data_IF_684201076728
#
_entry.id   IF_684201076728
#
_cell.length_a   1.000
_cell.length_b   1.000
_cell.length_c   1.000
_cell.angle_alpha   90.00
_cell.angle_beta   90.00
_cell.angle_gamma   90.00
#
_symmetry.space_group_name_H-M   'P 1'
#
loop_
_entity.id
_entity.type
_entity.pdbx_description
1 polymer ?
#
# COMPACT_ATOMS: atom_id res chain seq x y z
N UNK A 1 25.63 -44.02 -4.53
CA UNK A 1 24.46 -43.73 -4.26
C UNK A 1 23.58 -42.55 -4.64
N UNK A 2 23.06 -42.66 -5.65
CA UNK A 2 22.08 -41.32 -6.95
C UNK A 2 21.68 -40.98 -6.43
N UNK A 3 21.44 -39.83 -5.27
CA UNK A 3 20.50 -38.69 -4.96
C UNK A 3 20.06 -38.60 -6.27
N UNK A 4 18.80 -39.08 -6.13
CA UNK A 4 17.58 -38.73 -7.29
C UNK A 4 17.31 -37.36 -6.85
N UNK A 5 17.64 -35.94 -7.52
CA UNK A 5 17.11 -34.73 -7.28
C UNK A 5 15.97 -35.36 -7.69
N UNK A 6 14.65 -35.27 -6.90
CA UNK A 6 13.51 -35.44 -6.88
C UNK A 6 12.55 -33.75 -7.17
N UNK A 7 12.14 -33.81 -8.25
CA UNK A 7 11.61 -32.35 -8.93
C UNK A 7 11.00 -31.44 -7.84
N UNK A 8 10.82 -31.28 -7.24
CA UNK A 8 9.93 -30.49 -6.52
C UNK A 8 9.20 -29.64 -7.26
N UNK A 9 7.62 -30.34 -6.56
CA UNK A 9 6.60 -29.52 -7.52
C UNK A 9 6.41 -28.05 -7.22
N UNK A 10 5.79 -27.38 -8.22
CA UNK A 10 5.06 -25.82 -8.50
C UNK A 10 4.10 -25.99 -8.51
N UNK A 11 3.21 -26.12 -7.41
CA UNK A 11 1.83 -25.99 -7.89
C UNK A 11 1.29 -24.41 -6.37
N UNK A 12 2.77 -24.22 -5.23
CA UNK A 12 2.65 -23.27 -4.51
C UNK A 12 2.86 -21.91 -5.55
N UNK A 13 3.40 -22.11 -6.53
CA UNK A 13 3.19 -20.75 -7.38
C UNK A 13 2.32 -20.50 -8.23
N UNK A 14 1.36 -21.12 -8.31
CA UNK A 14 -0.44 -21.11 -8.86
C UNK A 14 -0.74 -20.35 -7.78
N UNK A 15 -0.65 -20.99 -6.39
CA UNK A 15 -1.35 -20.17 -5.60
C UNK A 15 -1.02 -18.52 -5.25
N UNK A 16 0.75 -18.62 -5.25
CA UNK A 16 1.30 -17.05 -5.42
C UNK A 16 0.81 -16.41 -6.57
N UNK A 17 0.31 -16.99 -7.76
CA UNK A 17 -0.06 -16.09 -8.67
C UNK A 17 -1.84 -15.97 -8.48
N UNK A 18 -2.59 -16.74 -7.77
CA UNK A 18 -3.71 -16.41 -7.70
C UNK A 18 -4.14 -15.30 -6.41
N UNK A 19 -2.50 -15.04 -5.57
CA UNK A 19 -2.58 -13.58 -4.79
C UNK A 19 -2.52 -12.79 -5.45
N UNK A 20 -1.42 -12.68 -6.49
CA UNK A 20 -1.05 -11.88 -6.85
C UNK A 20 -1.57 -10.77 -8.17
N UNK A 21 -3.01 -11.89 -8.74
CA UNK A 21 -3.86 -11.40 -8.85
C UNK A 21 -5.14 -10.47 -8.57
N UNK A 22 -5.09 -11.25 -7.24
CA UNK A 22 -6.50 -10.26 -6.20
C UNK A 22 -6.10 -9.23 -6.11
N UNK A 23 -4.57 -8.83 -5.77
CA UNK A 23 -3.94 -7.91 -5.14
C UNK A 23 -4.21 -6.51 -6.30
N UNK A 24 -3.57 -7.30 -7.54
CA UNK A 24 -3.79 -6.51 -8.82
C UNK A 24 -5.23 -5.63 -8.95
N UNK A 25 -6.15 -6.71 -8.54
CA UNK A 25 -7.64 -6.23 -9.13
C UNK A 25 -7.89 -5.24 -7.82
N UNK A 26 -7.87 -5.49 -6.18
CA UNK A 26 -7.64 -4.59 -5.62
C UNK A 26 -7.25 -3.40 -5.72
N UNK A 27 -5.87 -3.21 -5.93
CA UNK A 27 -5.50 -1.87 -6.73
C UNK A 27 -5.79 -1.45 -7.95
N UNK A 28 -6.25 -1.86 -8.71
CA UNK A 28 -6.57 -1.32 -9.79
C UNK A 28 -8.56 -0.82 -9.55
N UNK A 29 -9.59 -1.63 -8.38
CA UNK A 29 -10.39 -1.11 -8.14
C UNK A 29 -10.19 0.65 -7.59
N UNK A 30 -9.23 0.38 -6.65
CA UNK A 30 -8.59 1.43 -5.47
C UNK A 30 -8.26 2.86 -6.13
N UNK A 31 -8.07 2.51 -7.41
CA UNK A 31 -7.90 3.54 -8.37
C UNK A 31 -8.43 4.26 -9.30
N UNK A 32 -9.68 3.44 -9.33
CA UNK A 32 -10.44 3.79 -10.41
C UNK A 32 -11.03 5.15 -9.96
N UNK A 33 -12.06 5.63 -9.42
CA UNK A 33 -12.38 7.15 -8.95
C UNK A 33 -11.23 8.39 -8.54
N UNK A 34 -9.74 7.53 -7.83
CA UNK A 34 -8.83 8.74 -8.46
C UNK A 34 -8.45 9.12 -9.87
N UNK A 35 -8.47 8.29 -10.84
CA UNK A 35 -8.32 8.67 -11.75
C UNK A 35 -9.18 9.30 -12.85
N UNK A 36 -10.67 9.08 -12.60
CA UNK A 36 -11.77 9.69 -12.71
C UNK A 36 -12.04 10.89 -12.32
N UNK A 37 -11.09 11.12 -11.07
CA UNK A 37 -11.59 12.46 -10.27
C UNK A 37 -12.07 13.45 -11.20
N UNK A 38 -11.56 14.32 -11.94
CA UNK A 38 -11.79 15.49 -12.60
C UNK A 38 -13.14 14.78 -13.67
N UNK A 39 -13.03 13.89 -13.91
CA UNK A 39 -14.49 13.54 -14.84
C UNK A 39 -15.57 13.24 -13.85
N UNK A 40 -15.44 12.71 -12.66
CA UNK A 40 -16.55 12.46 -11.78
C UNK A 40 -16.87 13.67 -11.50
N UNK A 41 -16.35 14.13 -10.80
CA UNK A 41 -16.37 15.76 -9.97
C UNK A 41 -17.02 16.52 -10.97
N UNK A 42 -16.89 16.79 -12.25
CA UNK A 42 -17.47 17.83 -13.04
C UNK A 42 -18.85 17.21 -13.76
N UNK A 43 -18.82 15.46 -13.79
CA UNK A 43 -20.17 15.06 -13.96
C UNK A 43 -21.77 15.20 -12.92
N UNK A 44 -20.92 15.34 -11.76
CA UNK A 44 -21.60 15.04 -10.53
C UNK A 44 -21.55 16.49 -9.71
N UNK A 45 -20.79 17.36 -10.11
CA UNK A 45 -21.08 18.69 -9.60
C UNK A 45 -20.29 18.73 -8.27
N UNK A 46 -19.08 18.06 -7.83
CA UNK A 46 -18.75 17.61 -6.85
C UNK A 46 -17.51 18.70 -6.38
N UNK A 47 -17.43 19.65 -5.41
CA UNK A 47 -16.51 20.18 -4.61
C UNK A 47 -15.32 19.44 -4.44
N UNK A 48 -14.33 19.85 -4.33
CA UNK A 48 -13.00 19.54 -3.33
C UNK A 48 -13.31 18.29 -2.21
N UNK A 49 -14.12 19.58 -1.41
CA UNK A 49 -14.45 18.60 -0.10
C UNK A 49 -15.75 17.32 -0.21
N UNK A 50 -16.35 17.28 -1.42
CA UNK A 50 -17.09 16.40 -1.62
C UNK A 50 -16.33 15.14 -2.35
N UNK A 51 -15.11 15.84 -3.02
CA UNK A 51 -14.22 14.45 -3.47
C UNK A 51 -13.35 13.85 -2.05
N UNK A 52 -12.68 14.56 -1.36
CA UNK A 52 -12.24 14.22 -0.11
C UNK A 52 -12.97 13.71 0.71
N UNK A 53 -14.30 14.05 1.03
CA UNK A 53 -14.86 13.05 1.62
C UNK A 53 -15.30 11.83 1.15
N UNK A 54 -15.24 11.32 0.35
CA UNK A 54 -15.42 10.01 -0.69
C UNK A 54 -13.88 9.36 -0.35
N UNK A 55 -12.56 9.92 -0.27
CA UNK A 55 -11.07 9.77 -0.31
C UNK A 55 -11.20 9.02 1.22
N UNK A 56 -11.98 9.95 1.82
CA UNK A 56 -11.49 10.03 3.51
C UNK A 56 -12.56 8.82 4.09
N UNK A 57 -13.87 8.30 3.77
CA UNK A 57 -14.82 7.26 3.34
C UNK A 57 -14.04 6.29 3.53
N UNK A 58 -13.09 6.13 2.58
CA UNK A 58 -12.52 4.71 2.01
C UNK A 58 -11.47 4.20 3.15
N UNK A 59 -10.67 5.25 3.33
CA UNK A 59 -9.17 5.49 4.01
C UNK A 59 -9.97 5.26 6.25
N UNK A 60 -10.92 5.78 6.12
CA UNK A 60 -11.73 5.30 7.55
C UNK A 60 -11.66 4.21 7.52
N UNK A 61 -12.60 3.02 6.65
CA UNK A 61 -13.53 1.93 6.38
C UNK A 61 -11.81 1.00 6.26
N UNK A 62 -10.91 1.21 5.77
CA UNK A 62 -9.81 0.80 5.08
C UNK A 62 -9.47 0.23 6.97
N UNK A 63 -8.84 1.11 7.41
CA UNK A 63 -8.20 1.25 8.79
C UNK A 63 -8.89 0.51 9.67
N UNK A 64 -10.24 1.03 10.22
CA UNK A 64 -11.25 0.12 10.58
C UNK A 64 -10.92 -1.37 10.71
N UNK A 65 -10.96 -1.53 9.16
CA UNK A 65 -11.08 -3.28 8.69
C UNK A 65 -9.98 -3.87 8.99
N UNK A 66 -8.63 -3.12 8.89
CA UNK A 66 -7.32 -3.67 9.46
C UNK A 66 -7.18 -4.31 10.90
N UNK A 67 -8.50 -3.57 11.89
CA UNK A 67 -8.61 -4.06 13.33
C UNK A 67 -9.19 -5.61 13.33
N UNK A 68 -9.50 -5.68 12.29
CA UNK A 68 -10.62 -7.01 12.81
C UNK A 68 -10.74 -8.04 11.71
N UNK A 69 -10.17 -7.67 10.21
CA UNK A 69 -9.76 -8.34 8.75
C UNK A 69 -8.97 -9.89 9.14
N UNK A 70 -7.70 -9.20 9.83
CA UNK A 70 -6.84 -9.83 10.24
C UNK A 70 -7.25 -11.45 11.36
N UNK A 71 -8.47 -11.04 12.34
CA UNK A 71 -8.61 -11.74 13.59
C UNK A 71 -10.16 -12.62 12.74
N UNK A 72 -10.75 -12.30 11.78
CA UNK A 72 -11.94 -13.12 11.36
C UNK A 72 -11.19 -14.07 9.87
N UNK A 73 -9.93 -13.50 9.01
CA UNK A 73 -9.56 -14.61 8.78
C UNK A 73 -8.77 -15.44 9.49
N UNK A 74 -8.69 -15.14 10.54
CA UNK A 74 -7.50 -15.95 11.58
C UNK A 74 -8.87 -17.23 12.00
N UNK A 75 -9.78 -16.72 12.42
CA UNK A 75 -10.84 -17.45 12.75
C UNK A 75 -11.83 -18.37 11.84
N UNK A 76 -11.81 -17.97 10.62
CA UNK A 76 -12.87 -18.47 9.29
C UNK A 76 -11.86 -19.42 8.37
N UNK A 77 -10.29 -19.32 8.77
CA UNK A 77 -9.17 -19.74 8.00
C UNK A 77 -8.86 -18.45 6.25
N UNK A 78 -8.12 -19.04 6.00
CA UNK A 78 -7.56 -18.24 4.64
C UNK A 78 -8.42 -18.60 3.28
N UNK A 79 -9.17 -19.87 3.15
CA UNK A 79 -10.27 -19.90 2.02
C UNK A 79 -10.93 -18.92 2.02
N UNK A 80 -11.70 -19.27 3.18
CA UNK A 80 -13.24 -18.13 3.54
C UNK A 80 -13.01 -16.50 4.18
N UNK A 81 -12.17 -17.04 4.19
CA UNK A 81 -11.82 -15.25 5.53
C UNK A 81 -11.41 -14.44 3.78
N UNK A 82 -10.53 -14.80 2.97
CA UNK A 82 -10.36 -14.10 1.99
C UNK A 82 -11.29 -14.31 1.05
N UNK A 83 -12.27 -15.17 1.13
CA UNK A 83 -13.07 -15.17 -0.17
C UNK A 83 -14.62 -14.13 0.45
N UNK A 84 -14.58 -14.04 1.81
CA UNK A 84 -15.29 -12.85 2.32
C UNK A 84 -14.97 -11.75 1.73
N UNK A 85 -13.62 -11.25 2.27
CA UNK A 85 -12.76 -9.64 1.94
C UNK A 85 -13.33 -9.74 0.48
N UNK A 86 -13.16 -10.29 -0.16
CA UNK A 86 -13.20 -10.47 -1.82
C UNK A 86 -14.81 -10.36 -2.24
N UNK A 87 -15.72 -10.62 -1.90
CA UNK A 87 -17.16 -10.62 -2.43
C UNK A 87 -17.44 -9.28 -1.86
N UNK A 88 -17.05 -8.75 -0.62
CA UNK A 88 -17.46 -7.78 -0.23
C UNK A 88 -16.84 -6.71 -1.00
N UNK A 89 -15.88 -6.72 -1.42
CA UNK A 89 -15.29 -5.39 -1.99
C UNK A 89 -15.67 -5.58 -3.61
N UNK A 90 -15.69 -6.58 -3.79
CA UNK A 90 -16.42 -7.19 -5.54
C UNK A 90 -18.33 -5.71 -5.47
N UNK A 91 -18.68 -6.67 -4.09
CA UNK A 91 -19.99 -6.07 -4.15
C UNK A 91 -20.35 -4.47 -4.32
N UNK A 92 -19.38 -4.40 -3.59
CA UNK A 92 -19.21 -2.71 -3.18
C UNK A 92 -18.33 -1.76 -4.63
N UNK A 93 -17.29 -2.07 -4.80
CA UNK A 93 -16.96 -2.11 -5.86
C UNK A 93 -18.09 -1.68 -7.51
N UNK A 94 -18.85 -2.68 -7.93
CA UNK A 94 -19.92 -2.86 -8.38
C UNK A 94 -21.53 -1.90 -7.96
N UNK A 95 -21.34 -1.66 -6.80
CA UNK A 95 -22.01 -0.78 -6.20
C UNK A 95 -21.99 0.71 -7.09
N UNK A 96 -20.64 1.25 -7.11
CA UNK A 96 -20.61 2.79 -7.51
C UNK A 96 -21.50 2.32 -8.98
N UNK A 97 -20.90 1.58 -9.85
CA UNK A 97 -22.01 1.79 -11.52
C UNK A 97 -23.63 1.59 -11.41
N UNK A 98 -23.84 1.89 -10.25
CA UNK A 98 -25.32 1.60 -10.16
C UNK A 98 -26.14 2.52 -9.24
N UNK A 99 -24.79 4.09 -8.96
CA UNK A 99 -25.33 5.07 -8.21
C UNK A 99 -25.93 5.95 -9.15
N UNK A 100 -26.61 6.49 -8.89
CA UNK A 100 -28.03 7.43 -9.38
C UNK A 100 -27.28 9.02 -9.57
N UNK A 101 -27.22 10.07 -10.06
CA UNK A 101 -26.45 11.59 -10.37
C UNK A 101 -27.30 12.07 -8.64
N UNK A 102 -28.51 11.79 -8.80
CA UNK A 102 -29.54 12.76 -7.65
C UNK A 102 -29.00 12.24 -6.39
N UNK A 103 -28.06 10.95 -5.89
CA UNK A 103 -27.50 10.30 -4.84
C UNK A 103 -26.09 10.10 -4.61
N UNK A 104 -25.35 10.79 -5.77
CA UNK A 104 -23.83 10.25 -6.05
C UNK A 104 -22.83 10.48 -5.10
N UNK A 105 -23.09 12.03 -4.35
CA UNK A 105 -22.39 11.90 -2.91
C UNK A 105 -22.48 10.95 -2.09
N UNK A 106 -23.67 10.46 -1.77
CA UNK A 106 -23.72 9.75 -0.02
C UNK A 106 -23.63 8.66 -0.88
N UNK A 107 -24.23 7.96 -2.63
CA UNK A 107 -23.68 6.58 -2.67
C UNK A 107 -22.30 6.46 -3.05
N UNK A 108 -21.23 7.07 -3.54
CA UNK A 108 -20.11 7.06 -3.12
C UNK A 108 -19.35 6.87 -2.10
N UNK A 109 -19.99 7.36 -1.21
CA UNK A 109 -19.65 7.64 -0.22
C UNK A 109 -19.53 5.77 1.08
N UNK A 110 -20.77 5.67 0.75
CA UNK A 110 -21.31 4.36 1.09
C UNK A 110 -20.61 3.28 0.38
N UNK A 111 -20.26 3.59 -1.04
CA UNK A 111 -19.83 2.29 -2.08
C UNK A 111 -17.88 2.28 -1.38
N UNK A 112 -17.73 3.69 -1.25
CA UNK A 112 -16.21 3.56 -1.18
C UNK A 112 -15.99 3.35 0.45
N UNK A 113 -17.10 2.95 1.67
CA UNK A 113 -16.62 2.84 2.65
C UNK A 113 -16.90 0.83 2.32
N UNK A 114 -17.47 0.56 1.90
CA UNK A 114 -17.95 -0.84 1.35
C UNK A 114 -16.39 -1.18 1.17
N UNK A 115 -16.03 -0.73 -0.27
CA UNK A 115 -14.92 -1.47 -0.53
C UNK A 115 -13.53 -0.81 0.23
N UNK A 116 -13.55 -0.19 1.02
CA UNK A 116 -12.79 -0.26 2.17
C UNK A 116 -12.54 -0.91 3.44
N UNK A 117 -13.53 -1.45 3.75
CA UNK A 117 -13.86 -2.81 4.85
C UNK A 117 -13.39 -4.15 3.99
N UNK A 118 -14.26 -4.21 2.37
CA UNK A 118 -13.70 -5.44 1.83
C UNK A 118 -12.40 -5.47 1.65
N UNK A 119 -11.76 -4.58 1.07
CA UNK A 119 -10.23 -4.62 0.58
C UNK A 119 -9.15 -4.71 1.49
N UNK A 120 -9.36 -4.00 2.63
CA UNK A 120 -8.41 -4.17 4.34
C UNK A 120 -8.44 -5.81 4.65
N UNK A 121 -8.87 -6.66 4.35
CA UNK A 121 -8.73 -8.22 4.52
C UNK A 121 -7.22 -8.62 3.61
N UNK A 122 -7.19 -7.91 2.28
CA UNK A 122 -6.51 -8.56 1.08
C UNK A 122 -4.86 -8.81 1.86
N UNK A 123 -4.27 -7.82 2.25
CA UNK A 123 -2.72 -8.04 2.44
C UNK A 123 -2.91 -8.97 3.78
N UNK A 124 -3.53 -9.03 4.75
CA UNK A 124 -3.90 -10.04 5.97
C UNK A 124 -3.30 -11.23 5.17
N UNK A 125 -4.96 -11.36 3.88
CA UNK A 125 -4.87 -12.95 3.87
C UNK A 125 -3.92 -13.69 2.75
N UNK A 126 -3.35 -12.54 2.13
CA UNK A 126 -2.43 -12.77 1.44
C UNK A 126 -1.20 -13.23 2.32
N UNK A 127 -0.80 -12.88 2.90
CA UNK A 127 0.42 -12.89 3.74
C UNK A 127 0.46 -13.90 4.65
N UNK A 128 -0.59 -14.29 4.71
CA UNK A 128 -1.31 -15.68 5.43
C UNK A 128 -0.99 -16.80 4.61
N UNK A 129 -1.49 -16.56 3.57
CA UNK A 129 -1.51 -17.82 2.33
C UNK A 129 -0.10 -17.92 1.56
N UNK A 130 0.84 -16.67 1.61
CA UNK A 130 2.10 -17.03 1.34
C UNK A 130 3.00 -18.03 2.80
N UNK A 131 2.55 -17.19 3.86
CA UNK A 131 3.04 -18.75 5.32
C UNK A 131 2.59 -19.67 5.44
N UNK A 132 1.45 -19.79 4.95
CA UNK A 132 0.72 -22.03 4.83
C UNK A 132 1.57 -22.32 3.50
N UNK A 133 1.58 -21.63 2.19
CA UNK A 133 2.65 -22.21 1.66
C UNK A 133 3.68 -22.50 0.58
N UNK A 134 4.81 -21.30 1.42
CA UNK A 134 6.07 -21.34 1.68
C UNK A 134 6.41 -21.19 2.70
N UNK A 135 7.95 -22.14 2.77
CA UNK A 135 8.40 -22.02 4.06
C UNK A 135 9.75 -20.99 3.75
N UNK A 136 10.08 -20.63 5.16
CA UNK A 136 10.29 -19.44 5.96
C UNK A 136 11.42 -18.91 4.97
N UNK A 137 12.22 -19.72 4.58
CA UNK A 137 13.46 -19.26 3.32
C UNK A 137 12.98 -18.28 2.25
N UNK A 138 11.76 -19.02 1.57
CA UNK A 138 10.81 -18.30 0.53
C UNK A 138 9.77 -17.26 0.78
N UNK A 139 9.51 -17.25 1.32
CA UNK A 139 8.53 -16.13 2.12
C UNK A 139 8.50 -14.68 1.91
N UNK A 140 10.14 -14.37 1.48
CA UNK A 140 10.45 -12.92 1.31
C UNK A 140 10.18 -12.78 -0.12
N UNK A 141 10.71 -13.53 -0.88
CA UNK A 141 10.63 -13.62 -2.77
C UNK A 141 8.75 -13.77 -2.95
N UNK A 142 8.17 -14.15 -2.05
CA UNK A 142 6.51 -14.83 -2.39
C UNK A 142 5.82 -13.45 -2.14
N UNK A 143 6.31 -12.73 -0.85
CA UNK A 143 5.63 -11.38 -0.26
C UNK A 143 6.13 -10.46 -1.27
N UNK A 144 7.58 -10.59 -1.89
CA UNK A 144 7.72 -9.31 -2.85
C UNK A 144 7.23 -9.10 -4.41
N UNK A 145 6.92 -10.49 -4.37
CA UNK A 145 6.17 -11.08 -5.99
C UNK A 145 4.69 -10.46 -5.81
N UNK A 146 3.84 -10.40 -4.99
CA UNK A 146 2.61 -10.47 -4.65
C UNK A 146 2.45 -9.10 -4.50
N UNK A 147 3.22 -8.13 -3.30
CA UNK A 147 3.49 -6.83 -3.38
C UNK A 147 4.09 -5.93 -4.24
N UNK A 148 4.60 -6.50 -5.63
CA UNK A 148 4.57 -5.81 -6.92
C UNK A 148 3.49 -5.75 -7.38
N UNK A 149 2.29 -6.85 -7.26
CA UNK A 149 1.37 -6.66 -7.81
C UNK A 149 0.50 -5.12 -7.53
N UNK A 150 0.12 -4.29 -6.55
CA UNK A 150 0.07 -3.00 -6.39
C UNK A 150 0.63 -2.07 -7.31
N UNK A 151 1.30 -2.48 -7.69
CA UNK A 151 1.69 -1.34 -9.06
C UNK A 151 1.23 -1.78 -10.28
N UNK A 152 1.41 -2.45 -10.20
CA UNK A 152 0.72 -3.57 -11.77
C UNK A 152 -1.08 -2.82 -11.84
N UNK A 153 -1.89 -3.08 -10.55
CA UNK A 153 -2.79 -3.00 -10.72
C UNK A 153 -3.03 -1.30 -10.57
N UNK A 154 -2.46 -0.48 -9.93
CA UNK A 154 -2.59 1.17 -9.66
C UNK A 154 -1.75 1.39 -11.35
N UNK A 155 -1.29 0.98 -12.31
CA UNK A 155 -0.36 1.43 -13.55
C UNK A 155 -1.36 0.74 -14.50
N UNK A 156 -2.30 -0.16 -13.82
CA UNK A 156 -3.52 -0.98 -15.21
C UNK A 156 -4.17 0.75 -15.00
N UNK A 157 -5.23 0.31 -14.16
CA UNK A 157 -6.25 1.47 -14.13
C UNK A 157 -6.28 2.45 -14.78
N UNK A 158 -4.88 3.62 -14.87
CA UNK A 158 -5.54 4.30 -15.76
C UNK A 158 -5.18 4.59 -17.06
N UNK A 159 -4.63 3.39 -17.53
CA UNK A 159 -4.78 2.70 -19.38
C UNK A 159 -6.37 2.06 -19.63
N UNK A 160 -6.54 1.41 -18.12
CA UNK A 160 -8.16 0.15 -18.80
C UNK A 160 -9.16 1.70 -18.94
N UNK A 161 -9.07 2.38 -17.60
CA UNK A 161 -10.08 3.68 -17.55
C UNK A 161 -10.02 4.57 -18.57
N UNK A 162 -8.84 5.00 -19.16
CA UNK A 162 -8.89 6.26 -20.25
C UNK A 162 -9.18 5.29 -21.85
N UNK A 163 -9.09 4.21 -21.86
CA UNK A 163 -9.56 3.48 -23.07
C UNK A 163 -10.90 3.23 -23.05
N UNK A 164 -11.74 3.13 -21.78
CA UNK A 164 -13.36 2.90 -21.80
C UNK A 164 -14.62 4.22 -21.47
N UNK A 165 -13.29 5.08 -20.75
CA UNK A 165 -14.66 6.27 -20.33
C UNK A 165 -14.21 7.47 -21.17
N UNK A 166 -14.97 7.78 -21.78
CA UNK A 166 -14.81 9.25 -22.99
C UNK A 166 -14.53 10.73 -21.81
N UNK A 167 -14.05 11.40 -22.26
CA UNK A 167 -13.55 13.34 -21.74
C UNK A 167 -14.97 13.61 -21.13
N UNK A 168 -15.85 13.19 -21.77
CA UNK A 168 -17.03 13.60 -21.32
C UNK A 168 -18.24 12.80 -20.19
N UNK A 169 -17.50 11.89 -19.59
CA UNK A 169 -17.67 10.78 -19.00
C UNK A 169 -18.76 9.72 -18.91
N UNK A 170 -18.85 9.55 -20.62
CA UNK A 170 -19.12 8.23 -21.12
C UNK A 170 -18.91 7.09 -20.23
N UNK A 171 -19.81 6.17 -20.47
CA UNK A 171 -19.06 4.62 -19.81
C UNK A 171 -18.37 4.47 -17.97
N UNK A 172 -18.36 5.60 -17.60
CA UNK A 172 -17.90 5.95 -16.73
C UNK A 172 -18.14 4.54 -15.49
N UNK A 173 -19.44 3.71 -15.35
CA UNK A 173 -19.57 2.66 -14.77
C UNK A 173 -18.94 1.74 -15.27
N UNK A 174 -18.35 1.55 -16.61
CA UNK A 174 -17.99 0.16 -16.74
C UNK A 174 -16.47 -0.07 -16.29
N UNK A 175 -15.68 0.71 -15.91
CA UNK A 175 -14.72 0.04 -15.19
C UNK A 175 -15.27 -0.71 -13.58
N UNK A 176 -16.03 -0.09 -12.69
CA UNK A 176 -16.55 -0.65 -11.63
C UNK A 176 -16.74 -1.69 -11.95
N UNK A 177 -17.64 -2.20 -12.95
CA UNK A 177 -18.35 -3.63 -13.23
C UNK A 177 -17.70 -4.54 -14.36
N UNK A 178 -15.99 -4.12 -14.58
CA UNK A 178 -15.23 -5.27 -15.03
C UNK A 178 -14.45 -5.73 -13.93
N UNK A 179 -14.73 -4.61 -13.12
CA UNK A 179 -13.55 -5.06 -11.64
C UNK A 179 -14.54 -6.10 -10.73
N UNK A 180 -15.43 -5.96 -10.64
CA UNK A 180 -16.37 -6.88 -9.37
C UNK A 180 -17.19 -7.55 -10.54
N UNK A 181 -16.79 -7.89 -11.65
CA UNK A 181 -16.39 -9.34 -12.44
C UNK A 181 -15.36 -10.00 -12.58
N UNK A 182 -14.34 -9.04 -12.41
CA UNK A 182 -13.34 -10.21 -12.42
C UNK A 182 -13.09 -10.52 -11.13
N UNK A 183 -12.96 -9.77 -9.64
CA UNK A 183 -13.30 -9.98 -8.55
C UNK A 183 -13.68 -11.66 -8.16
N UNK A 184 -15.35 -11.28 -8.82
CA UNK A 184 -16.40 -12.59 -8.98
C UNK A 184 -15.90 -14.02 -9.42
N UNK A 185 -15.45 -14.01 -10.68
CA UNK A 185 -14.07 -14.91 -11.39
C UNK A 185 -13.41 -15.26 -10.57
N UNK A 186 -12.58 -14.80 -10.06
CA UNK A 186 -11.22 -15.15 -9.18
C UNK A 186 -11.82 -15.56 -7.87
N UNK A 187 -12.72 -15.37 -6.96
CA UNK A 187 -13.62 -15.86 -6.22
C UNK A 187 -13.50 -17.09 -6.57
N UNK A 188 -14.49 -17.44 -7.69
CA UNK A 188 -14.95 -19.13 -8.22
C UNK A 188 -13.47 -19.73 -8.36
N UNK A 189 -12.32 -19.10 -9.02
CA UNK A 189 -11.00 -19.65 -9.31
C UNK A 189 -10.09 -19.93 -8.07
N UNK A 190 -10.31 -19.34 -6.81
CA UNK A 190 -10.18 -19.53 -5.41
C UNK A 190 -10.60 -20.48 -4.85
N UNK A 191 -11.77 -20.65 -4.78
CA UNK A 191 -12.88 -21.56 -3.92
C UNK A 191 -12.44 -22.97 -4.77
N UNK A 192 -12.00 -23.45 -5.96
CA UNK A 192 -11.72 -24.34 -6.75
C UNK A 192 -10.60 -24.96 -6.54
N UNK A 193 -9.49 -23.96 -6.42
CA UNK A 193 -7.92 -23.82 -6.30
C UNK A 193 -7.28 -24.22 -5.17
N UNK A 194 -7.82 -23.14 -3.97
CA UNK A 194 -7.39 -23.26 -3.08
C UNK A 194 -7.61 -24.17 -1.74
N UNK A 195 -6.64 -24.68 -1.35
CA UNK A 195 -6.98 -25.78 -0.62
C UNK A 195 -5.84 -25.27 0.84
N UNK A 196 -4.99 -25.93 1.94
CA UNK A 196 -4.19 -25.93 2.58
C UNK A 196 -3.67 -26.99 2.20
N UNK A 197 -2.22 -26.76 2.33
CA UNK A 197 -1.15 -27.61 1.64
C UNK A 197 -1.15 -29.47 2.07
N UNK A 198 -1.87 -29.61 3.87
CA UNK A 198 -1.35 -30.68 3.87
C UNK A 198 -2.76 -31.80 3.63
N UNK A 199 -3.54 -30.93 2.86
CA UNK A 199 -5.54 -31.86 2.73
C UNK A 199 -5.10 -31.60 0.64
N UNK A 200 -4.33 -30.67 0.31
CA UNK A 200 -4.49 -30.59 -1.10
C UNK A 200 -4.34 -31.97 -2.05
N UNK A 201 -5.02 -32.11 -2.80
CA UNK A 201 -4.94 -33.46 -3.73
C UNK A 201 -3.95 -33.35 -4.66
N UNK A 202 -3.49 -32.42 -5.18
CA UNK A 202 -2.97 -31.99 -6.42
C UNK A 202 -1.67 -31.80 -6.17
N UNK A 203 -1.09 -31.51 -4.29
CA UNK A 203 0.21 -31.49 -4.13
C UNK A 203 1.26 -32.83 -3.70
N UNK A 204 2.39 -33.05 -4.68
CA UNK A 204 3.16 -33.61 -4.00
C UNK A 204 3.78 -33.69 -3.04
N UNK A 205 4.25 -35.29 -2.32
CA UNK A 205 4.43 -35.48 -1.02
C UNK A 205 5.92 -34.88 -0.74
N UNK A 206 6.89 -34.08 -2.41
CA UNK A 206 8.04 -33.99 -2.21
C UNK A 206 7.83 -32.52 -2.00
N UNK A 207 6.82 -31.43 -2.62
CA UNK A 207 6.04 -30.35 -1.98
C UNK A 207 5.88 -29.93 -0.86
N UNK A 208 4.92 -30.71 -0.61
CA UNK A 208 4.71 -30.29 0.75
C UNK A 208 5.35 -30.71 1.96
N UNK A 209 6.87 -31.65 1.72
CA UNK A 209 7.97 -31.87 2.75
C UNK A 209 8.73 -30.51 2.46
N UNK A 210 8.94 -29.58 1.45
CA UNK A 210 9.19 -29.02 1.32
C UNK A 210 8.87 -27.48 1.49
N UNK A 211 7.25 -27.28 1.56
CA UNK A 211 6.87 -26.57 2.42
C UNK A 211 6.96 -26.32 3.80
N UNK A 212 6.84 -27.69 4.45
CA UNK A 212 7.34 -27.54 5.60
C UNK A 212 8.36 -27.71 6.45
N UNK A 213 9.54 -27.58 4.96
CA UNK A 213 10.88 -27.72 5.41
C UNK A 213 11.78 -27.32 6.55
N UNK A 214 11.12 -25.86 6.78
CA UNK A 214 11.60 -25.24 8.17
C UNK A 214 10.32 -24.01 9.40
N UNK A 215 9.45 -25.10 9.07
CA UNK A 215 8.33 -24.75 10.42
C UNK A 215 8.77 -25.07 11.38
N UNK A 216 9.21 -23.82 12.57
CA UNK A 216 9.08 -23.26 13.59
C UNK A 216 8.04 -23.27 14.33
N UNK A 217 7.46 -23.75 15.69
CA UNK A 217 6.32 -23.50 16.10
C UNK A 217 6.49 -22.21 16.50
N UNK A 218 5.15 -21.29 16.00
CA UNK A 218 5.14 -19.75 15.96
C UNK A 218 5.09 -19.36 17.82
N UNK A 219 6.06 -18.79 18.02
CA UNK A 219 6.01 -18.10 19.55
C UNK A 219 4.43 -17.28 19.67
N UNK A 220 3.35 -17.47 19.76
CA UNK A 220 2.10 -16.84 19.98
C UNK A 220 2.02 -15.76 20.96
N UNK A 221 3.24 -15.63 21.64
CA UNK A 221 3.00 -14.62 22.61
C UNK A 221 3.70 -13.23 21.78
N UNK A 222 2.34 -12.26 22.12
CA UNK A 222 2.63 -11.00 21.82
C UNK A 222 2.49 -10.03 22.77
N UNK A 223 3.62 -8.88 22.88
CA UNK A 223 3.66 -7.49 23.61
C UNK A 223 2.55 -6.88 23.27
N UNK A 224 1.55 -6.88 24.77
CA UNK A 224 0.55 -5.95 24.39
C UNK A 224 1.10 -4.52 24.09
N UNK A 225 0.09 -3.85 23.31
CA UNK A 225 0.38 -2.28 23.08
C UNK A 225 0.65 -1.65 24.21
N UNK A 226 -0.12 -1.46 24.82
CA UNK A 226 0.45 -1.14 26.33
C UNK A 226 1.38 -0.60 26.78
N UNK A 227 2.52 -1.84 26.53
CA UNK A 227 3.90 -2.16 27.18
C UNK A 227 4.91 -0.94 26.29
N UNK A 228 3.98 -1.01 24.75
CA UNK A 228 4.92 -0.38 23.64
C UNK A 228 4.69 1.10 22.94
N UNK A 229 3.28 1.70 24.25
CA UNK A 229 3.17 2.82 23.94
C UNK A 229 4.44 3.94 24.36
N UNK A 230 4.47 3.42 25.49
CA UNK A 230 5.51 3.97 26.56
C UNK A 230 6.97 4.41 25.98
N UNK A 231 7.48 3.53 24.78
CA UNK A 231 8.51 3.23 24.52
C UNK A 231 8.72 4.83 23.42
N UNK A 232 9.80 5.14 23.59
CA UNK A 232 10.38 6.52 22.87
C UNK A 232 10.82 5.78 20.89
N UNK A 233 11.20 4.88 20.74
CA UNK A 233 11.45 3.67 19.37
C UNK A 233 10.11 3.78 18.95
N UNK A 234 9.12 3.27 19.41
CA UNK A 234 8.11 3.19 18.96
C UNK A 234 7.08 4.41 18.04
N UNK A 235 7.56 5.30 18.98
CA UNK A 235 6.91 6.76 18.65
C UNK A 235 8.14 7.25 17.36
N UNK A 236 9.24 6.95 16.96
CA UNK A 236 10.13 7.36 16.26
C UNK A 236 9.93 6.30 15.13
N UNK A 237 9.22 5.58 14.92
CA UNK A 237 8.92 3.78 13.99
C UNK A 237 7.83 4.81 13.37
N UNK A 238 6.92 5.14 14.14
CA UNK A 238 5.23 5.87 13.86
C UNK A 238 5.41 7.33 13.03
N UNK A 239 6.14 7.90 13.23
CA UNK A 239 6.65 9.45 12.85
C UNK A 239 7.43 8.71 11.46
N UNK A 240 7.76 7.83 10.93
CA UNK A 240 8.13 7.46 9.97
C UNK A 240 7.05 7.17 9.19
N UNK A 241 6.35 6.72 9.44
CA UNK A 241 4.50 6.16 8.66
C UNK A 241 3.84 7.46 8.26
N UNK A 242 4.23 9.20 8.86
CA UNK A 242 2.92 10.33 8.44
C UNK A 242 3.81 10.36 7.15
N UNK A 243 4.62 9.83 6.42
CA UNK A 243 5.19 10.33 5.36
C UNK A 243 4.17 9.11 4.20
N UNK A 244 2.85 8.48 5.09
CA UNK A 244 2.25 7.54 3.92
C UNK A 244 1.49 8.41 3.24
N UNK A 245 1.27 9.53 4.10
CA UNK A 245 -0.14 10.40 3.82
C UNK A 245 0.31 11.16 2.29
N UNK A 246 2.22 11.19 2.20
CA UNK A 246 1.84 12.03 0.58
C UNK A 246 2.29 10.80 -0.28
N UNK A 247 2.23 9.56 0.24
CA UNK A 247 1.87 8.69 -0.75
C UNK A 247 0.63 8.95 -1.37
N UNK A 248 -0.58 8.65 -0.20
CA UNK A 248 -1.59 8.52 -0.40
C UNK A 248 -2.26 9.60 -1.06
N UNK A 249 -1.60 10.90 -1.30
CA UNK A 249 -1.78 12.25 -1.77
C UNK A 249 -1.03 11.81 -3.33
N UNK A 250 -0.23 11.20 -3.91
CA UNK A 250 0.15 11.11 -4.80
C UNK A 250 -0.99 10.03 -5.96
N UNK A 251 -1.66 9.25 -5.21
CA UNK A 251 -2.40 8.24 -5.94
C UNK A 251 -3.54 8.67 -6.05
N UNK A 252 -4.20 9.63 -4.93
CA UNK A 252 -5.66 9.77 -5.00
C UNK A 252 -6.00 11.47 -5.84
N UNK A 253 -4.67 12.13 -5.30
CA UNK A 253 -5.25 13.64 -5.88
C UNK A 253 -3.96 13.79 -7.03
N UNK A 254 -3.14 13.11 -7.72
CA UNK A 254 -2.17 13.32 -8.70
C UNK A 254 -2.99 13.17 -9.87
N UNK A 255 -3.74 12.79 -10.18
CA UNK A 255 -4.62 12.53 -11.64
C UNK A 255 -5.36 13.56 -11.85
N UNK A 256 -5.99 14.66 -10.20
CA UNK A 256 -6.38 16.39 -10.52
C UNK A 256 -5.68 16.71 -10.68
N UNK A 257 -4.34 17.04 -10.23
CA UNK A 257 -3.70 17.80 -10.08
C UNK A 257 -2.72 17.79 -11.61
N UNK A 258 -2.41 17.01 -11.60
CA UNK A 258 -2.24 17.24 -13.57
C UNK A 258 -2.67 17.08 -14.70
N UNK A 259 -4.30 17.02 -14.27
CA UNK A 259 -5.67 17.62 -14.89
C UNK A 259 -5.63 18.94 -15.04
N UNK A 260 -5.70 19.60 -13.71
CA UNK A 260 -6.15 20.93 -13.50
C UNK A 260 -4.37 21.86 -13.66
N UNK A 261 -3.77 21.16 -13.37
CA UNK A 261 -2.64 21.93 -13.48
C UNK A 261 -1.73 21.91 -15.33
N UNK A 262 -1.53 20.82 -15.84
CA UNK A 262 -1.31 20.49 -17.27
C UNK A 262 -2.16 20.55 -18.30
N UNK A 263 -3.90 20.10 -18.16
CA UNK A 263 -4.54 19.80 -18.91
C UNK A 263 -4.37 18.41 -19.33
N UNK A 264 -3.72 17.46 -18.25
CA UNK A 264 -3.83 15.94 -19.22
C UNK A 264 -5.58 15.23 -18.52
N UNK A 265 -6.40 14.74 -19.47
CA UNK A 265 -7.20 14.04 -19.80
C UNK A 265 -7.24 12.63 -19.19
N UNK A 266 -8.27 11.89 -18.93
CA UNK A 266 -8.33 10.59 -18.49
C UNK A 266 -7.71 9.86 -19.53
N UNK A 267 -7.98 10.45 -20.78
CA UNK A 267 -6.94 9.72 -21.91
C UNK A 267 -5.70 9.34 -21.98
N UNK A 268 -4.89 10.63 -21.39
CA UNK A 268 -3.44 10.67 -21.65
C UNK A 268 -2.77 10.60 -20.33
N UNK A 269 -3.41 9.99 -19.16
CA UNK A 269 -3.23 9.76 -17.30
C UNK A 269 -2.00 8.88 -17.31
N UNK A 270 -2.16 7.51 -18.49
CA UNK A 270 -1.55 6.38 -18.39
C UNK A 270 -0.55 6.49 -17.98
N UNK A 271 0.48 7.35 -19.21
CA UNK A 271 2.09 7.03 -18.89
C UNK A 271 2.56 8.07 -18.58
N UNK A 272 2.24 9.36 -18.05
CA UNK A 272 2.49 9.54 -16.65
C UNK A 272 2.45 8.93 -15.63
N UNK A 273 1.30 8.03 -15.10
CA UNK A 273 0.98 7.24 -13.84
C UNK A 273 2.36 6.12 -13.94
N UNK A 274 2.18 5.19 -15.43
CA UNK A 274 3.09 4.54 -15.54
C UNK A 274 4.97 5.06 -15.45
N UNK A 275 5.37 5.68 -15.40
CA UNK A 275 6.33 6.75 -15.28
C UNK A 275 6.47 7.14 -13.73
N UNK A 276 5.50 7.43 -13.25
CA UNK A 276 5.77 7.46 -11.44
C UNK A 276 5.44 6.28 -10.71
N UNK A 277 4.94 5.30 -11.25
CA UNK A 277 5.02 3.48 -10.44
C UNK A 277 6.37 3.03 -10.45
N UNK A 278 6.53 2.86 -12.09
CA UNK A 278 8.02 2.21 -12.12
C UNK A 278 9.34 2.86 -11.59
N UNK A 279 9.12 3.94 -11.43
CA UNK A 279 10.70 4.96 -10.64
C UNK A 279 10.22 4.92 -9.23
N UNK A 280 8.68 4.77 -8.45
CA UNK A 280 8.59 4.24 -6.87
C UNK A 280 9.01 2.89 -6.88
N UNK A 281 8.67 1.54 -7.56
CA UNK A 281 9.20 0.26 -7.78
C UNK A 281 10.88 0.56 -7.68
N UNK A 282 11.84 1.04 -8.26
CA UNK A 282 12.84 1.49 -8.71
C UNK A 282 13.69 1.70 -7.10
N UNK A 283 12.86 2.73 -6.73
CA UNK A 283 13.04 3.58 -5.40
C UNK A 283 13.37 2.42 -4.43
N UNK A 284 11.88 1.73 -4.20
CA UNK A 284 12.02 0.51 -3.28
C UNK A 284 12.70 -0.25 -3.26
N UNK A 285 13.59 -0.84 -4.82
CA UNK A 285 14.52 -1.78 -4.79
C UNK A 285 16.31 -1.07 -4.49
N UNK A 286 16.28 -0.18 -4.72
CA UNK A 286 17.51 0.96 -4.76
C UNK A 286 17.94 1.03 -3.07
N UNK A 287 16.45 1.43 -2.50
CA UNK A 287 16.70 1.87 -1.08
C UNK A 287 16.60 0.45 -0.05
N UNK A 288 16.24 -0.73 -0.47
CA UNK A 288 16.53 -2.11 0.59
C UNK A 288 18.19 -2.62 0.45
N UNK A 289 18.85 -2.04 -1.06
CA UNK A 289 20.17 -2.25 -1.32
C UNK A 289 20.84 -1.39 -0.89
N UNK A 290 20.67 -0.36 -1.04
CA UNK A 290 21.79 0.79 -0.23
C UNK A 290 21.92 0.48 0.68
N UNK A 291 20.87 0.61 1.71
CA UNK A 291 20.98 0.61 3.11
C UNK A 291 21.57 -1.29 3.69
N UNK A 292 21.75 -2.02 2.72
CA UNK A 292 22.13 -3.39 3.18
C UNK A 292 23.35 -3.61 2.59
N UNK A 293 24.42 -2.27 1.67
CA UNK A 293 25.60 -2.39 0.89
C UNK A 293 26.38 -1.96 1.99
N UNK A 294 25.81 -0.60 2.59
CA UNK A 294 26.65 -0.20 3.82
C UNK A 294 27.04 -0.27 5.05
N UNK A 295 25.36 -1.51 5.64
CA UNK A 295 26.15 -2.39 6.82
C UNK A 295 27.22 -3.36 6.38
N UNK A 296 27.08 -3.64 5.15
CA UNK A 296 28.02 -5.21 4.94
C UNK A 296 29.24 -4.19 4.49
N UNK A 297 29.48 -3.04 4.18
CA UNK A 297 30.50 -2.29 3.88
C UNK A 297 31.47 -1.98 5.21
N UNK A 298 30.88 -2.41 6.32
CA UNK A 298 31.27 -2.20 8.17
C UNK A 298 30.46 -0.71 8.57
N UNK A 299 29.52 -0.48 7.82
CA UNK A 299 29.24 0.58 8.45
C UNK A 299 27.47 0.05 9.60
N UNK A 300 27.63 1.07 10.59
CA UNK A 300 26.84 0.29 12.05
C UNK A 300 24.74 0.95 11.13
N UNK A 301 24.28 -0.14 11.60
CA UNK A 301 23.26 -0.46 11.25
C UNK A 301 22.39 1.58 11.61
N UNK A 302 22.76 1.82 12.71
CA UNK A 302 21.94 3.13 12.36
C UNK A 302 22.29 4.17 11.72
N UNK A 303 24.26 4.10 11.57
CA UNK A 303 24.04 5.13 10.92
C UNK A 303 23.93 4.78 8.84
N UNK A 304 23.62 3.60 8.46
CA UNK A 304 23.34 2.91 7.47
C UNK A 304 21.91 3.45 7.53
N UNK A 305 21.35 3.14 8.21
CA UNK A 305 19.53 3.43 7.87
C UNK A 305 19.16 4.73 7.70
N UNK A 306 19.68 5.42 9.21
CA UNK A 306 19.58 7.23 9.15
C UNK A 306 20.31 8.49 7.31
N UNK A 307 21.36 7.74 7.36
CA UNK A 307 22.30 8.38 6.25
C UNK A 307 20.89 8.20 4.88
N UNK A 308 20.89 6.53 4.58
CA UNK A 308 19.78 6.21 3.44
C UNK A 308 18.69 7.06 3.18
N UNK A 309 18.04 7.37 4.36
CA UNK A 309 16.86 8.04 4.83
C UNK A 309 17.11 9.05 4.68
N UNK A 310 18.12 10.30 5.27
CA UNK A 310 18.94 11.20 4.57
C UNK A 310 18.79 11.58 3.05
N UNK A 311 19.38 10.63 2.49
CA UNK A 311 19.69 10.59 1.50
C UNK A 311 17.98 10.80 0.46
N UNK A 312 16.73 9.68 0.96
CA UNK A 312 16.08 9.87 0.38
C UNK A 312 15.13 10.94 0.43
N UNK A 313 15.26 11.56 1.75
CA UNK A 313 14.48 13.10 1.43
C UNK A 313 14.92 14.12 1.54
N UNK A 314 16.41 14.38 1.22
CA UNK A 314 17.24 15.21 -0.17
C UNK A 314 16.25 14.83 -1.86
N UNK A 315 16.52 13.36 -2.24
CA UNK A 315 16.02 13.12 -3.21
C UNK A 315 14.47 13.81 -3.65
N UNK A 316 13.85 13.53 -2.60
CA UNK A 316 12.27 14.29 -2.89
C UNK A 316 11.98 15.52 -2.48
N UNK A 317 12.65 16.21 -1.77
CA UNK A 317 12.81 17.90 -1.98
C UNK A 317 12.34 18.59 -2.70
N UNK A 318 12.94 18.36 -4.63
CA UNK A 318 12.59 18.98 -5.55
C UNK A 318 11.18 18.69 -5.95
N UNK A 319 10.34 18.14 -5.89
CA UNK A 319 9.19 17.80 -5.80
C UNK A 319 8.56 19.40 -5.53
N UNK A 320 9.13 19.83 -4.43
CA UNK A 320 8.34 21.62 -3.86
C UNK A 320 8.09 22.25 -4.78
N UNK A 321 9.19 22.26 -6.35
CA UNK A 321 9.17 23.04 -7.09
C UNK A 321 7.99 22.41 -8.30
N UNK A 322 7.16 21.43 -8.17
CA UNK A 322 6.37 21.02 -9.33
C UNK A 322 4.93 22.13 -9.12
N UNK A 323 4.40 22.81 -8.57
CA UNK A 323 3.31 23.68 -8.93
C UNK A 323 3.97 24.74 -9.44
N UNK A 324 4.91 24.91 -9.84
CA UNK A 324 5.62 26.47 -10.76
C UNK A 324 6.39 26.00 -11.66
N UNK A 325 6.56 24.76 -12.02
CA UNK A 325 6.80 23.94 -13.33
C UNK A 325 5.65 24.48 -14.65
N UNK A 326 6.20 24.56 -15.21
CA UNK A 326 5.22 24.59 -16.96
C UNK A 326 5.32 23.44 -17.39
N UNK A 327 6.37 22.54 -17.76
CA UNK A 327 6.58 21.13 -18.12
C UNK A 327 6.33 20.38 -17.76
N UNK A 328 5.05 19.46 -18.38
CA UNK A 328 4.18 18.52 -17.46
C UNK A 328 5.18 16.99 -17.45
N UNK A 329 6.43 17.04 -18.30
CA UNK A 329 7.12 15.71 -18.32
C UNK A 329 7.96 16.12 -16.80
N UNK A 330 8.34 17.21 -16.76
CA UNK A 330 9.27 17.68 -15.83
C UNK A 330 8.61 17.48 -13.96
N UNK A 331 7.56 18.04 -14.14
CA UNK A 331 6.48 17.72 -13.29
C UNK A 331 6.70 16.47 -12.86
N UNK A 332 5.98 15.29 -13.97
CA UNK A 332 5.68 13.68 -13.57
C UNK A 332 7.10 13.17 -13.45
N UNK A 333 8.45 13.83 -13.44
CA UNK A 333 9.89 13.44 -13.14
C UNK A 333 9.76 13.40 -11.96
N UNK A 334 9.56 14.39 -11.45
CA UNK A 334 10.11 14.87 -10.22
C UNK A 334 9.17 14.39 -8.93
N UNK A 335 7.58 14.07 -9.78
CA UNK A 335 6.78 13.31 -9.13
C UNK A 335 7.20 12.26 -8.87
N UNK A 336 7.42 11.26 -9.61
CA UNK A 336 8.40 9.93 -9.92
C UNK A 336 9.83 9.99 -8.86
N UNK A 337 10.41 10.87 -8.80
CA UNK A 337 11.26 10.88 -8.24
C UNK A 337 11.43 11.14 -7.01
N UNK A 338 10.05 11.71 -6.47
CA UNK A 338 9.55 11.46 -4.99
C UNK A 338 8.97 10.28 -4.58
N UNK A 339 8.07 9.32 -5.34
CA UNK A 339 7.77 8.93 -5.51
C UNK A 339 8.71 7.60 -4.93
N UNK A 340 10.08 7.14 -5.96
CA UNK A 340 11.16 6.62 -5.61
C UNK A 340 11.89 6.79 -4.40
N UNK A 341 11.78 7.77 -3.92
CA UNK A 341 11.89 8.68 -2.77
C UNK A 341 11.63 7.94 -1.54
N UNK A 342 10.00 7.91 -1.53
CA UNK A 342 9.30 7.55 -0.58
C UNK A 342 9.12 6.20 -0.57
N UNK A 343 9.29 5.49 -1.63
CA UNK A 343 9.42 4.12 -1.27
C UNK A 343 10.48 3.63 -0.62
N UNK A 344 11.58 3.77 -1.28
CA UNK A 344 12.77 3.69 -0.53
C UNK A 344 13.09 4.06 1.22
N UNK A 345 12.46 5.10 1.58
CA UNK A 345 12.29 5.80 2.74
C UNK A 345 10.82 4.76 3.28
N UNK A 346 10.14 4.70 2.81
CA UNK A 346 9.74 3.33 3.68
C UNK A 346 10.21 2.17 4.37
N UNK A 347 10.97 1.58 3.18
CA UNK A 347 11.40 0.24 3.30
C UNK A 347 12.27 0.59 4.67
N UNK A 348 13.50 1.64 4.70
CA UNK A 348 14.48 1.76 5.42
C UNK A 348 13.07 1.87 7.06
N UNK A 349 12.56 2.61 6.68
CA UNK A 349 11.72 2.83 7.64
C UNK A 349 10.99 1.41 9.22
N UNK A 350 10.29 0.68 7.96
CA UNK A 350 10.20 -0.49 8.28
C UNK A 350 11.44 -1.44 8.61
N UNK A 351 12.41 -1.06 8.10
CA UNK A 351 13.65 -2.10 8.64
C UNK A 351 13.88 -1.42 9.94
N UNK A 352 13.35 -0.65 10.47
CA UNK A 352 13.85 0.05 11.71
C UNK A 352 13.24 -0.80 13.18
N UNK A 353 12.34 -1.24 12.93
CA UNK A 353 11.35 -1.80 13.90
C UNK A 353 12.05 -3.11 13.76
N UNK A 354 12.44 -4.16 13.15
CA UNK A 354 13.34 -5.50 13.31
C UNK A 354 14.09 -5.67 13.88
N UNK A 355 15.32 -3.89 13.72
CA UNK A 355 16.88 -3.49 14.03
C UNK A 355 16.34 -3.31 15.62
N UNK A 356 15.36 -2.99 16.15
CA UNK A 356 15.29 -2.50 17.65
C UNK A 356 14.51 -3.15 18.67
N UNK A 357 13.20 -4.10 17.99
CA UNK A 357 12.55 -4.59 18.63
C UNK A 357 12.55 -6.10 19.05
N UNK A 358 12.74 -6.72 19.73
CA UNK A 358 11.92 -8.05 19.83
C UNK A 358 11.36 -9.17 18.55
N UNK A 359 11.20 -9.71 18.14
CA UNK A 359 9.98 -10.46 17.39
C UNK A 359 8.70 -10.28 17.46
N UNK A 360 8.41 -10.54 18.95
CA UNK A 360 7.15 -10.84 19.48
C UNK A 360 6.72 -8.99 19.78
N UNK A 361 7.12 -8.13 19.22
CA UNK A 361 6.80 -6.69 19.11
C UNK A 361 6.53 -5.92 17.87
N UNK A 362 7.50 -6.73 16.85
CA UNK A 362 7.33 -6.01 15.76
C UNK A 362 6.04 -5.83 14.86
N UNK A 363 5.30 -7.01 14.92
CA UNK A 363 3.70 -6.52 13.86
C UNK A 363 3.21 -5.46 14.77
N UNK A 364 3.09 -5.68 16.31
CA UNK A 364 2.10 -4.06 16.81
C UNK A 364 3.08 -3.07 16.82
N UNK A 365 4.33 -2.76 16.99
CA UNK A 365 4.60 -1.66 16.43
C UNK A 365 4.39 -0.84 14.74
N UNK A 366 4.49 -2.07 14.13
CA UNK A 366 4.19 -1.59 13.05
C UNK A 366 2.46 -1.40 12.52
N UNK A 367 1.76 -2.05 13.39
CA UNK A 367 0.57 -1.82 13.38
C UNK A 367 0.50 -0.09 14.18
N UNK A 368 0.90 0.32 14.97
CA UNK A 368 0.33 1.21 15.70
C UNK A 368 1.14 2.61 14.83
N UNK A 369 1.92 2.21 13.97
CA UNK A 369 2.68 2.84 13.44
C UNK A 369 1.59 3.81 12.05
N UNK A 370 1.46 1.80 11.17
CA UNK A 370 0.29 2.12 10.15
C UNK A 370 -0.80 2.61 10.84
N UNK A 371 -1.44 2.90 11.91
CA UNK A 371 -2.90 3.36 11.90
C UNK A 371 -2.43 5.05 11.95
N UNK A 372 -1.36 5.65 12.58
CA UNK A 372 -0.94 6.92 13.04
C UNK A 372 -0.73 7.55 11.33
N UNK A 373 -0.15 6.47 10.33
CA UNK A 373 0.09 7.00 8.98
C UNK A 373 -1.49 7.02 8.30
N UNK A 374 -2.37 6.40 8.53
CA UNK A 374 -3.63 6.67 8.24
C UNK A 374 -4.43 7.89 8.75
N UNK A 375 -4.61 8.17 10.08
CA UNK A 375 -4.84 8.98 10.83
C UNK A 375 -4.76 10.52 10.11
N UNK A 376 -3.14 10.46 9.63
CA UNK A 376 -2.72 11.73 8.75
C UNK A 376 -3.10 11.75 7.58
N UNK A 377 -3.24 10.64 7.13
CA UNK A 377 -3.27 10.71 5.50
C UNK A 377 -5.18 11.44 5.30
N UNK A 378 -5.78 10.96 6.12
CA UNK A 378 -7.41 11.72 6.79
C UNK A 378 -7.08 12.86 6.50
N UNK A 379 -6.46 13.81 7.60
CA UNK A 379 -6.50 14.94 7.83
C UNK A 379 -5.96 15.58 6.34
N UNK A 380 -5.11 15.25 6.03
CA UNK A 380 -4.75 15.64 5.02
C UNK A 380 -4.99 16.06 3.67
N UNK A 381 -6.25 14.54 3.23
CA UNK A 381 -7.48 15.37 2.39
C UNK A 381 -8.27 16.08 2.70
N UNK A 382 -8.74 15.84 3.91
CA UNK A 382 -9.58 17.40 4.43
C UNK A 382 -9.23 18.16 4.04
N UNK A 383 -7.98 18.62 4.96
CA UNK A 383 -7.41 19.86 5.19
C UNK A 383 -7.18 20.11 2.86
N UNK A 384 -6.99 19.27 2.19
CA UNK A 384 -6.49 19.55 1.27
C UNK A 384 -7.93 19.88 0.38
N UNK A 385 -8.58 19.10 0.70
CA UNK A 385 -10.07 19.44 -0.22
C UNK A 385 -10.84 20.82 0.23
N UNK A 386 -10.26 21.15 1.44
CA UNK A 386 -10.96 22.45 1.92
C UNK A 386 -10.24 23.66 1.23
N UNK A 387 -8.57 23.67 1.32
CA UNK A 387 -7.92 24.56 0.48
C UNK A 387 -7.74 24.27 -0.89
N UNK A 388 -8.33 23.76 -1.66
CA UNK A 388 -8.60 23.40 -3.10
C UNK A 388 -9.98 24.27 -3.25
N UNK A 389 -10.99 24.15 -2.35
CA UNK A 389 -12.16 24.76 -2.60
C UNK A 389 -11.91 26.39 -2.40
N UNK A 390 -11.31 26.68 -1.65
CA UNK A 390 -11.13 28.49 -1.39
C UNK A 390 -10.13 29.32 -2.09
N UNK A 391 -9.28 28.44 -1.96
CA UNK A 391 -7.71 28.69 -2.43
C UNK A 391 -7.30 28.53 -4.16
N UNK A 392 -8.59 27.40 -4.71
CA UNK A 392 -8.30 26.82 -6.35
C UNK A 392 -7.07 26.39 -6.42
N UNK A 393 -6.26 26.08 -7.45
CA UNK A 393 -4.70 25.70 -7.72
C UNK A 393 -3.58 26.03 -6.74
N UNK A 394 -3.37 27.75 -6.25
CA UNK A 394 -3.06 27.70 -5.05
C UNK A 394 -2.45 26.54 -4.62
N UNK A 395 -3.82 25.33 -3.64
CA UNK A 395 -3.52 25.22 -2.70
C UNK A 395 -2.70 23.77 -2.69
N UNK A 396 -2.43 23.86 -3.83
CA UNK A 396 -1.66 22.71 -4.64
C UNK A 396 -0.02 23.17 -4.28
N UNK A 397 0.71 23.84 -3.67
CA UNK A 397 1.81 25.15 -3.62
C UNK A 397 2.12 24.45 -2.58
N UNK A 398 0.64 24.40 -1.29
CA UNK A 398 1.57 24.35 -0.15
C UNK A 398 1.34 22.64 0.17
N UNK A 399 0.50 21.98 -0.67
CA UNK A 399 0.86 20.45 -0.84
C UNK A 399 1.68 19.99 -1.05
N UNK A 400 2.61 20.71 -1.51
CA UNK A 400 3.99 19.96 -2.57
C UNK A 400 5.44 20.18 -1.94
N UNK A 401 4.52 21.80 -0.64
CA UNK A 401 5.89 22.20 -0.18
C UNK A 401 5.67 21.25 1.02
N UNK A 402 4.90 20.23 1.49
CA UNK A 402 4.28 19.92 2.71
C UNK A 402 5.00 18.34 2.50
N UNK A 403 4.86 18.09 1.13
CA UNK A 403 5.27 16.89 0.60
C UNK A 403 6.53 16.90 0.31
N UNK A 404 7.33 17.92 0.14
CA UNK A 404 8.86 17.58 0.03
C UNK A 404 9.59 17.48 1.27
N UNK A 405 9.23 18.32 1.98
CA UNK A 405 9.82 19.02 3.11
C UNK A 405 9.41 18.29 4.57
N UNK A 406 8.29 17.60 4.74
CA UNK A 406 8.17 16.83 5.68
C UNK A 406 9.30 15.67 5.91
N UNK A 407 9.52 14.86 5.15
CA UNK A 407 10.36 13.98 5.48
C UNK A 407 12.08 14.70 6.09
N UNK A 408 12.73 15.70 5.86
CA UNK A 408 13.73 16.16 6.84
C UNK A 408 13.34 16.50 8.11
N UNK A 409 12.17 17.04 8.07
CA UNK A 409 11.69 17.59 9.23
C UNK A 409 11.00 16.00 10.29
N UNK A 410 10.65 15.07 9.78
CA UNK A 410 10.20 13.35 10.37
C UNK A 410 11.65 12.92 11.05
N UNK A 411 12.69 12.78 9.90
CA UNK A 411 14.10 12.44 10.12
C UNK A 411 14.66 13.14 11.43
N UNK A 412 14.40 14.55 10.94
CA UNK A 412 15.06 15.23 12.54
C UNK A 412 14.25 14.93 13.79
N UNK A 413 13.17 14.63 13.86
CA UNK A 413 12.39 13.49 14.83
C UNK A 413 12.86 12.42 15.67
N UNK A 414 13.10 11.70 13.94
CA UNK A 414 13.40 10.61 14.37
C UNK A 414 14.91 10.51 15.10
N UNK A 415 15.61 11.21 14.98
CA UNK A 415 16.46 11.06 15.10
C UNK A 415 17.14 11.64 16.56
N UNK A 416 16.03 12.99 16.88
CA UNK A 416 15.94 13.17 18.66
C UNK A 416 14.86 12.29 19.17
N UNK A 417 14.10 10.98 18.94
CA UNK A 417 13.80 10.43 19.42
C UNK A 417 14.29 9.04 19.90
N UNK A 418 14.88 8.55 18.72
CA UNK A 418 15.98 7.38 18.81
C UNK A 418 17.35 7.64 18.02
N UNK A 419 18.33 8.64 18.86
CA UNK A 419 19.72 9.11 18.50
C UNK A 419 20.48 7.91 18.25
N UNK A 420 20.40 6.70 18.88
CA UNK A 420 20.85 5.45 18.91
C UNK A 420 19.98 4.07 18.88
N UNK A 421 20.02 3.36 17.51
CA UNK A 421 19.02 2.32 17.26
C UNK A 421 19.93 1.26 18.58
N UNK A 422 19.30 1.09 19.73
CA UNK A 422 19.93 0.59 20.50
C UNK A 422 18.60 -0.89 20.77
N UNK A 423 18.64 -2.11 20.50
CA UNK A 423 17.95 -3.10 20.34
C UNK A 423 17.25 -3.20 21.73
N UNK A 424 16.25 -3.53 21.80
CA UNK A 424 15.42 -4.26 22.88
C UNK A 424 15.32 -5.42 23.53
N UNK A 425 15.20 -5.97 24.75
CA UNK A 425 14.95 -7.54 24.58
C UNK A 425 13.32 -7.92 24.97
N UNK A 426 13.39 -8.96 24.99
CA UNK A 426 12.05 -9.63 25.39
C UNK A 426 10.97 -8.71 26.30
N UNK A 427 11.67 -7.77 27.47
CA UNK A 427 11.30 -7.35 28.46
C UNK A 427 11.15 -5.38 28.23
N UNK A 428 10.86 -5.78 26.59
CA UNK A 428 11.51 -4.04 26.21
C UNK A 428 13.04 -3.01 26.78
N UNK A 429 13.38 -3.78 27.55
CA UNK A 429 15.03 -2.65 28.28
C UNK A 429 15.67 -3.28 27.35
N UNK A 430 16.54 -2.07 27.43
CA UNK A 430 17.79 -1.75 26.60
C UNK A 430 18.83 -3.15 26.21
N UNK A 431 19.41 -3.98 25.39
CA UNK A 431 20.59 -4.30 25.34
C UNK A 431 21.74 -3.71 25.53
N UNK A 432 22.74 -3.93 26.64
CA UNK A 432 24.19 -3.51 27.11
C UNK A 432 24.77 -4.20 25.87
N UNK A 433 25.59 -3.30 25.18
CA UNK A 433 26.65 -3.42 24.40
C UNK A 433 27.97 -3.90 25.19
#
# INVERSE_FOLDING_TARGET
MTELTQKIGHYRYRILALVFMATTINYFDRSIVAVMAPTLQKLFDWSNKDYAAIMVSFKIAYGLGLLFMGGIIDRLGTKIGYTISIVIWSIFGMLHAAIRPAFSLIGFIVARFGLGIGESGNFPAAIKTVAEWFPKKDRAFATGIFDASTSVGAILAPFIVGAIVSVNGDNWQIPFLITGLLSSLWVVLWLKTYQKPEVHPKLSKEELAYINSDSEEETTEKIPWVKLLPKRETWAFALTTLTDGVWWFYLFWGAKFLAEQFGVNIQNIGLPFLIIFIMADMGSLLGGYTSGALIKKGWTINKARKITMLVCAIIILPVSFVPVIASKWIAVFLIGLAAAGHESWSINGYTLVPDVFPKKAVASVIGIGKMLGVAVAIIADIALGAVLDTAGNSGYFWAFIIAGSSYLVILGFVHLLMPKMTPLDDNLNYIKN
#
